data_IF_637086065998
#
_entry.id   IF_637086065998
#
_cell.length_a   1.000
_cell.length_b   1.000
_cell.length_c   1.000
_cell.angle_alpha   90.00
_cell.angle_beta   90.00
_cell.angle_gamma   90.00
#
_symmetry.space_group_name_H-M   'P 1'
#
loop_
_entity.id
_entity.type
_entity.pdbx_description
1 polymer ?
#
# COMPACT_ATOMS: atom_id res chain seq x y z
N UNK A 1 10.85 -21.05 39.61
CA UNK A 1 9.50 -20.46 40.75
C UNK A 1 8.34 -19.48 39.68
N UNK A 2 7.00 -20.08 39.25
CA UNK A 2 5.85 -19.43 38.26
C UNK A 2 4.85 -18.71 39.51
N UNK A 3 4.73 -17.66 39.51
CA UNK A 3 3.50 -16.75 39.84
C UNK A 3 2.84 -16.38 38.40
N UNK A 4 1.72 -17.70 38.49
CA UNK A 4 0.81 -16.77 37.31
C UNK A 4 -0.18 -15.67 38.27
N UNK A 5 -0.66 -14.84 37.53
CA UNK A 5 -1.69 -13.76 37.86
C UNK A 5 -2.94 -13.72 36.87
N UNK A 6 -3.86 -14.04 36.90
CA UNK A 6 -5.31 -13.79 36.44
C UNK A 6 -5.61 -12.26 37.03
N UNK A 7 -6.00 -11.67 35.86
CA UNK A 7 -7.02 -10.39 36.54
C UNK A 7 -8.01 -10.23 35.17
N UNK A 8 -9.10 -9.76 35.56
CA UNK A 8 -10.52 -10.42 34.59
C UNK A 8 -11.02 -9.20 34.58
N UNK A 9 -11.59 -9.09 33.65
CA UNK A 9 -13.58 -8.17 33.52
C UNK A 9 -13.00 -6.68 33.66
N UNK A 10 -13.82 -5.90 32.90
CA UNK A 10 -15.28 -5.67 31.91
C UNK A 10 -14.94 -5.24 30.85
N UNK A 11 -15.98 -5.31 30.04
CA UNK A 11 -16.30 -5.11 28.70
C UNK A 11 -17.89 -4.13 28.99
N UNK A 12 -18.11 -2.97 28.39
CA UNK A 12 -19.01 -1.99 27.89
C UNK A 12 -19.14 -1.50 26.83
N UNK A 13 -20.11 -2.10 25.56
CA UNK A 13 -20.90 -1.77 24.88
C UNK A 13 -22.19 -0.90 25.08
N UNK A 14 -21.94 0.11 24.79
CA UNK A 14 -23.04 1.22 25.09
C UNK A 14 -23.15 1.38 23.70
N UNK A 15 -24.39 1.01 22.46
CA UNK A 15 -24.67 1.19 21.65
C UNK A 15 -26.32 2.42 21.72
N UNK A 16 -26.03 3.88 21.04
CA UNK A 16 -27.30 4.29 20.60
C UNK A 16 -27.12 4.49 18.88
N UNK A 17 -28.83 4.37 18.41
CA UNK A 17 -29.75 4.36 17.14
C UNK A 17 -30.27 5.88 16.75
N UNK A 18 -30.22 6.01 15.54
CA UNK A 18 -31.53 6.69 15.01
C UNK A 18 -30.93 8.19 14.66
N UNK A 19 -31.68 8.91 13.91
CA UNK A 19 -32.17 8.80 12.58
C UNK A 19 -31.87 9.88 11.28
N UNK A 20 -31.59 9.74 9.92
CA UNK A 20 -31.59 10.40 9.22
C UNK A 20 -32.80 11.46 9.01
N UNK A 21 -32.75 12.90 8.98
CA UNK A 21 -34.09 13.41 8.11
C UNK A 21 -34.26 13.59 6.61
N UNK A 22 -35.30 13.60 6.19
CA UNK A 22 -35.52 13.60 5.11
C UNK A 22 -36.22 14.87 4.99
N UNK A 23 -35.91 15.36 4.13
CA UNK A 23 -36.68 16.68 3.65
C UNK A 23 -37.73 16.31 2.63
N UNK A 24 -39.17 16.81 2.30
CA UNK A 24 -39.94 17.04 1.89
C UNK A 24 -40.18 17.59 0.40
N UNK A 25 -41.04 17.72 -0.36
CA UNK A 25 -41.16 17.84 -1.52
C UNK A 25 -41.95 19.35 -1.91
N UNK A 26 -41.33 19.72 -2.77
CA UNK A 26 -41.97 21.00 -3.90
C UNK A 26 -41.02 21.55 -4.73
N UNK A 27 -41.82 22.31 -6.07
CA UNK A 27 -43.04 22.33 -6.44
C UNK A 27 -42.64 22.21 -7.99
N UNK A 28 -43.79 21.58 -8.97
CA UNK A 28 -43.74 21.80 -10.40
C UNK A 28 -43.81 23.10 -10.70
N UNK A 29 -42.92 23.57 -11.34
CA UNK A 29 -43.41 24.77 -12.16
C UNK A 29 -43.56 24.60 -13.72
N UNK A 30 -44.52 25.39 -14.59
CA UNK A 30 -44.58 24.58 -15.89
C UNK A 30 -43.98 25.46 -16.55
N UNK A 31 -43.20 25.70 -17.33
CA UNK A 31 -43.13 25.85 -18.86
C UNK A 31 -43.14 27.55 -19.36
N UNK A 32 -41.72 28.46 -19.19
CA UNK A 32 -42.01 29.29 -20.90
C UNK A 32 -40.36 29.50 -21.70
N UNK A 33 -40.68 29.10 -22.64
CA UNK A 33 -39.40 28.61 -23.46
C UNK A 33 -38.73 30.11 -23.92
N UNK A 34 -37.72 30.11 -23.67
CA UNK A 34 -36.84 31.30 -24.37
C UNK A 34 -35.59 30.69 -24.99
N UNK A 35 -35.77 30.49 -26.15
CA UNK A 35 -34.90 30.19 -27.19
C UNK A 35 -34.10 31.14 -27.56
N UNK A 36 -32.49 31.07 -26.83
CA UNK A 36 -31.31 31.49 -27.00
C UNK A 36 -29.97 30.58 -27.31
N UNK A 37 -29.91 30.62 -28.89
CA UNK A 37 -28.12 29.34 -28.85
C UNK A 37 -27.07 30.50 -27.73
N UNK A 38 -27.14 29.70 -26.97
CA UNK A 38 -25.92 29.82 -26.23
C UNK A 38 -24.81 28.38 -26.73
N UNK A 39 -23.45 28.65 -27.42
CA UNK A 39 -22.52 27.56 -27.03
C UNK A 39 -22.26 27.24 -25.51
N UNK A 40 -23.02 26.46 -25.07
CA UNK A 40 -23.10 26.31 -23.27
C UNK A 40 -22.24 24.69 -23.76
N UNK A 41 -20.66 24.74 -23.16
CA UNK A 41 -20.17 23.61 -22.85
C UNK A 41 -21.05 22.65 -22.48
N UNK A 42 -21.54 21.61 -23.22
CA UNK A 42 -21.60 20.29 -22.77
C UNK A 42 -21.06 19.63 -21.53
N UNK A 43 -20.77 19.95 -20.73
CA UNK A 43 -19.89 19.45 -19.17
C UNK A 43 -20.93 18.10 -19.23
N UNK A 44 -20.44 17.00 -20.56
CA UNK A 44 -20.70 15.37 -19.79
C UNK A 44 -20.03 15.55 -18.63
N UNK A 45 -20.94 15.08 -17.96
CA UNK A 45 -20.74 14.66 -16.03
C UNK A 45 -19.67 13.44 -16.44
N UNK A 46 -18.10 13.74 -16.18
CA UNK A 46 -17.85 13.13 -16.08
C UNK A 46 -18.27 11.47 -15.18
N UNK A 47 -18.59 10.78 -15.81
CA UNK A 47 -18.95 9.41 -15.25
C UNK A 47 -17.08 9.85 -14.06
N UNK A 48 -17.90 9.42 -12.87
CA UNK A 48 -16.93 9.13 -11.89
C UNK A 48 -16.73 7.91 -11.93
N UNK A 49 -15.84 7.27 -12.78
CA UNK A 49 -14.53 5.83 -13.11
C UNK A 49 -14.41 6.27 -11.67
N UNK A 50 -14.45 5.22 -10.26
CA UNK A 50 -13.98 4.77 -9.25
C UNK A 50 -12.50 4.78 -9.98
N UNK A 51 -11.72 5.33 -9.44
CA UNK A 51 -10.16 5.07 -9.50
C UNK A 51 -10.08 4.04 -8.35
N UNK A 52 -10.12 2.70 -8.49
CA UNK A 52 -9.66 1.99 -8.31
C UNK A 52 -8.31 2.06 -8.23
N UNK A 53 -7.70 2.00 -6.52
CA UNK A 53 -6.41 2.38 -7.02
C UNK A 53 -5.98 0.73 -7.09
N UNK A 54 -4.80 0.57 -8.55
CA UNK A 54 -4.53 -0.43 -8.86
C UNK A 54 -2.90 -0.34 -8.22
N UNK A 55 -2.37 -1.34 -7.69
CA UNK A 55 -1.15 -1.50 -7.31
C UNK A 55 -0.78 -1.95 -8.76
N UNK A 56 0.58 -1.30 -9.24
CA UNK A 56 1.21 -1.01 -10.53
C UNK A 56 1.85 -2.58 -10.80
N UNK A 57 2.32 -2.92 -9.63
CA UNK A 57 3.88 -3.98 -9.83
C UNK A 57 3.74 -5.01 -8.20
N UNK A 58 4.66 -5.64 -8.11
CA UNK A 58 5.28 -6.64 -6.75
C UNK A 58 6.71 -6.65 -6.64
N UNK A 59 7.07 -7.35 -5.56
CA UNK A 59 7.61 -7.49 -5.21
C UNK A 59 8.36 -8.81 -4.16
N UNK A 60 8.90 -10.11 -4.16
CA UNK A 60 8.44 -10.83 -3.89
C UNK A 60 9.52 -11.04 -2.63
N UNK A 61 9.45 -11.45 -1.11
CA UNK A 61 10.46 -10.99 -0.55
C UNK A 61 10.52 -12.61 0.51
N UNK A 62 11.59 -12.95 1.34
CA UNK A 62 11.65 -14.28 1.65
C UNK A 62 12.40 -13.72 3.17
N UNK A 63 12.42 -14.99 4.37
CA UNK A 63 13.05 -14.46 5.35
C UNK A 63 14.15 -15.40 5.87
N UNK A 64 14.60 -16.22 4.71
CA UNK A 64 15.44 -17.01 4.46
C UNK A 64 15.95 -17.22 3.05
N UNK A 65 17.35 -17.88 2.60
CA UNK A 65 17.71 -17.94 1.30
C UNK A 65 17.35 -18.62 0.27
N UNK A 66 17.71 -18.47 -1.16
CA UNK A 66 17.12 -19.04 -1.91
C UNK A 66 15.28 -19.27 -1.85
N UNK A 67 14.75 -18.23 -1.69
CA UNK A 67 13.49 -17.89 -1.74
C UNK A 67 12.44 -18.65 -0.73
N UNK A 68 13.09 -19.07 0.57
CA UNK A 68 12.96 -20.00 1.89
C UNK A 68 12.03 -19.47 2.67
N UNK A 69 11.24 -20.00 3.47
CA UNK A 69 10.88 -20.00 4.82
C UNK A 69 9.55 -18.90 4.41
N UNK A 70 9.02 -18.17 5.43
CA UNK A 70 8.22 -17.44 5.84
C UNK A 70 8.47 -16.49 4.16
N UNK A 71 7.48 -16.14 2.78
CA UNK A 71 7.42 -15.38 2.29
C UNK A 71 5.84 -14.42 2.03
N UNK A 72 6.08 -13.65 1.09
CA UNK A 72 5.03 -12.75 0.78
C UNK A 72 5.40 -11.84 -0.89
N UNK A 73 4.37 -11.51 -1.45
CA UNK A 73 4.22 -10.79 -2.37
C UNK A 73 3.48 -9.37 -1.87
N UNK A 74 4.80 -8.27 -2.16
CA UNK A 74 4.08 -6.98 -1.52
C UNK A 74 4.35 -6.44 -2.57
N UNK A 75 3.05 -5.92 -2.83
CA UNK A 75 1.93 -5.23 -3.91
C UNK A 75 2.32 -3.51 -3.22
N UNK A 76 2.57 -2.44 -4.38
CA UNK A 76 2.98 -0.84 -4.50
C UNK A 76 2.74 -0.38 -5.74
N UNK A 77 2.75 0.58 -5.70
CA UNK A 77 2.76 1.66 -6.69
C UNK A 77 4.27 2.37 -7.05
N UNK A 78 4.16 2.61 -8.27
CA UNK A 78 5.50 3.08 -8.96
C UNK A 78 5.96 4.10 -9.05
N UNK A 79 7.45 3.92 -8.27
CA UNK A 79 8.13 5.66 -7.74
C UNK A 79 7.69 5.75 -6.44
N UNK A 80 6.50 4.89 -5.95
CA UNK A 80 6.52 5.43 -4.50
C UNK A 80 7.92 4.78 -3.51
N UNK A 81 7.98 5.16 -2.35
CA UNK A 81 8.59 4.52 -1.35
C UNK A 81 7.60 3.32 -0.57
N UNK A 82 8.09 2.49 -0.28
CA UNK A 82 7.21 1.27 1.03
C UNK A 82 8.09 1.35 1.87
N UNK A 83 7.85 1.99 3.42
CA UNK A 83 8.48 1.49 4.49
C UNK A 83 8.10 -0.03 4.73
N UNK A 84 8.85 -0.86 5.42
CA UNK A 84 8.39 -2.22 5.69
C UNK A 84 7.83 -1.83 7.02
N UNK A 85 6.49 -2.52 7.35
CA UNK A 85 6.02 -2.96 8.78
C UNK A 85 5.66 -4.21 8.52
N UNK A 86 4.52 -4.96 9.48
CA UNK A 86 3.77 -6.04 9.58
C UNK A 86 5.24 -7.40 9.48
N UNK A 87 6.36 -6.85 10.35
CA UNK A 87 7.07 -7.86 10.76
C UNK A 87 8.01 -8.96 9.69
N UNK A 88 8.20 -7.37 8.47
CA UNK A 88 9.51 -7.80 7.53
C UNK A 88 10.72 -6.63 7.89
N UNK A 89 10.56 -5.86 8.53
CA UNK A 89 11.38 -5.19 8.80
C UNK A 89 12.71 -5.92 9.17
N UNK A 90 13.90 -5.31 8.55
CA UNK A 90 15.08 -6.23 9.18
C UNK A 90 15.03 -7.81 9.50
N UNK A 91 14.30 -8.24 8.25
CA UNK A 91 14.36 -9.89 8.11
C UNK A 91 14.50 -10.14 6.54
N UNK A 92 14.68 -9.47 5.77
CA UNK A 92 14.36 -10.24 4.38
C UNK A 92 15.79 -10.71 4.27
N UNK A 93 16.11 -11.77 3.58
CA UNK A 93 17.14 -12.48 3.28
C UNK A 93 16.70 -12.81 1.73
N UNK A 94 15.89 -12.62 1.14
CA UNK A 94 15.85 -12.78 -0.69
C UNK A 94 14.59 -11.48 -1.01
N UNK A 95 15.25 -11.08 -2.08
CA UNK A 95 14.57 -9.87 -2.37
C UNK A 95 14.08 -9.65 -4.29
N UNK A 96 13.26 -10.25 -4.32
CA UNK A 96 12.94 -10.70 -5.76
C UNK A 96 11.61 -9.41 -7.00
N UNK A 97 12.13 -8.46 -7.16
CA UNK A 97 10.96 -7.80 -8.00
C UNK A 97 10.85 -8.24 -9.30
N UNK A 98 9.25 -8.05 -9.57
CA UNK A 98 8.56 -8.61 -10.65
C UNK A 98 8.96 -7.90 -12.00
N UNK A 99 9.11 -8.98 -13.23
CA UNK A 99 9.82 -8.84 -14.56
C UNK A 99 9.36 -6.86 -14.84
N UNK A 100 10.41 -6.13 -15.35
CA UNK A 100 10.38 -5.35 -16.04
C UNK A 100 10.05 -4.01 -15.28
N UNK A 101 10.37 -4.08 -13.68
CA UNK A 101 10.47 -3.08 -12.82
C UNK A 101 12.26 -3.10 -11.85
N UNK A 102 12.28 -1.59 -11.57
CA UNK A 102 14.32 -1.98 -11.08
C UNK A 102 14.16 -1.48 -9.83
N UNK A 103 15.02 -1.87 -8.86
CA UNK A 103 14.44 -1.95 -7.67
C UNK A 103 15.44 -1.26 -6.53
N UNK A 104 15.29 -0.19 -5.71
CA UNK A 104 16.66 0.51 -4.74
C UNK A 104 15.83 -0.34 -3.14
N UNK A 105 16.53 -1.16 -2.45
CA UNK A 105 16.42 -1.41 -1.28
C UNK A 105 17.26 -0.70 -0.60
N UNK A 106 16.98 -0.28 0.64
CA UNK A 106 17.09 1.10 1.83
C UNK A 106 17.15 0.63 3.10
N UNK A 107 18.01 0.87 4.17
CA UNK A 107 18.62 0.21 5.61
C UNK A 107 17.73 0.78 6.54
N UNK A 108 17.43 1.83 5.98
CA UNK A 108 16.18 2.76 7.20
C UNK A 108 14.77 2.49 6.51
N UNK A 109 13.81 3.30 7.24
CA UNK A 109 12.59 3.60 6.64
C UNK A 109 12.73 4.66 5.27
N UNK A 110 11.42 5.02 4.98
CA UNK A 110 11.16 6.18 4.55
C UNK A 110 11.80 6.47 3.22
N UNK A 111 12.70 5.30 2.66
CA UNK A 111 13.56 5.36 1.54
C UNK A 111 15.03 5.81 1.97
N UNK A 112 15.81 6.11 2.85
CA UNK A 112 16.45 7.11 3.65
C UNK A 112 17.73 5.97 3.80
N UNK A 113 19.38 6.14 4.22
CA UNK A 113 20.19 5.80 4.75
C UNK A 113 20.71 4.76 3.34
N UNK A 114 22.07 4.09 3.88
CA UNK A 114 22.42 2.96 2.91
C UNK A 114 21.42 2.52 1.74
N UNK A 115 21.82 2.42 0.41
CA UNK A 115 20.81 2.05 -0.53
C UNK A 115 21.68 0.98 -1.16
N UNK A 116 21.06 -0.28 -2.01
CA UNK A 116 21.73 -0.90 -2.81
C UNK A 116 20.46 -1.08 -4.23
N UNK A 117 21.26 -1.00 -5.49
CA UNK A 117 20.32 -0.88 -6.97
C UNK A 117 21.78 -1.24 -7.14
N UNK A 118 21.16 -1.81 -8.70
CA UNK A 118 20.24 -2.14 -9.20
C UNK A 118 19.33 -3.61 -8.68
N UNK A 119 18.68 -3.49 -8.43
CA UNK A 119 17.75 -5.49 -8.40
C UNK A 119 16.64 -5.25 -9.38
N UNK A 120 17.09 -6.52 -10.34
CA UNK A 120 16.00 -6.49 -11.25
C UNK A 120 15.68 -7.82 -11.32
N UNK A 121 14.53 -8.77 -12.01
CA UNK A 121 14.24 -9.74 -12.25
C UNK A 121 15.78 -10.72 -12.31
N UNK A 122 15.58 -11.83 -11.58
CA UNK A 122 15.14 -12.21 -10.78
C UNK A 122 14.91 -12.31 -9.55
N UNK A 123 15.77 -10.71 -9.53
CA UNK A 123 16.11 -10.73 -8.06
C UNK A 123 17.71 -11.13 -7.16
N UNK A 124 17.77 -11.36 -5.94
CA UNK A 124 18.69 -11.62 -5.42
C UNK A 124 17.96 -12.60 -4.07
N UNK A 125 18.26 -13.99 -4.68
CA UNK A 125 18.60 -15.40 -4.13
C UNK A 125 18.91 -14.94 -2.76
N UNK A 126 19.90 -14.41 -2.24
CA UNK A 126 20.78 -14.11 -0.86
C UNK A 126 21.51 -12.97 -0.67
N UNK A 127 21.40 -12.53 -0.22
CA UNK A 127 21.39 -10.87 0.36
C UNK A 127 22.13 -11.16 1.53
N UNK A 128 23.02 -12.31 1.64
CA UNK A 128 24.48 -12.09 2.90
C UNK A 128 25.68 -11.74 1.29
N UNK A 129 25.23 -12.22 0.42
CA UNK A 129 26.21 -11.90 -0.81
C UNK A 129 26.02 -10.59 -1.21
N UNK A 130 25.94 -9.56 -0.84
CA UNK A 130 26.04 -8.23 -1.85
C UNK A 130 25.68 -7.21 -0.35
N UNK A 131 27.00 -6.13 -1.19
CA UNK A 131 27.20 -5.11 -0.43
C UNK A 131 28.61 -4.96 0.33
N UNK A 132 28.91 -4.24 1.46
CA UNK A 132 29.81 -4.24 2.52
C UNK A 132 29.24 -3.06 3.28
N UNK A 133 28.85 -3.39 4.88
CA UNK A 133 28.55 -4.63 4.95
C UNK A 133 27.22 -5.64 4.54
N UNK A 134 26.99 -6.53 4.71
CA UNK A 134 26.26 -7.55 3.98
C UNK A 134 24.77 -6.83 4.53
N UNK A 135 23.66 -7.43 3.26
CA UNK A 135 22.52 -6.79 2.98
C UNK A 135 21.14 -7.67 3.72
N UNK A 136 21.52 -8.68 4.02
CA UNK A 136 20.78 -9.84 5.46
C UNK A 136 20.04 -9.12 6.41
N UNK A 137 18.72 -9.14 6.65
CA UNK A 137 18.28 -8.92 7.37
C UNK A 137 18.47 -7.37 7.76
N UNK A 138 18.54 -6.37 6.94
CA UNK A 138 18.57 -4.71 6.80
C UNK A 138 17.95 -4.26 6.17
N UNK A 139 17.06 -4.82 5.43
CA UNK A 139 16.20 -4.13 4.33
C UNK A 139 15.19 -3.34 5.43
N UNK A 140 14.82 -2.59 5.18
CA UNK A 140 13.85 -1.53 6.10
C UNK A 140 12.85 -0.24 5.40
N UNK A 141 12.69 -0.23 4.02
CA UNK A 141 12.32 -0.10 2.72
C UNK A 141 12.67 -0.15 1.58
N UNK A 142 11.92 0.05 0.64
CA UNK A 142 12.22 -0.01 -0.48
C UNK A 142 11.68 0.48 -1.82
N UNK A 143 12.13 1.22 -3.55
CA UNK A 143 11.58 2.06 -4.12
C UNK A 143 11.79 1.10 -5.68
N UNK A 144 10.57 1.05 -6.34
CA UNK A 144 10.82 0.38 -7.56
C UNK A 144 10.01 1.53 -8.59
N UNK A 145 11.02 1.66 -9.85
CA UNK A 145 10.80 2.25 -10.99
C UNK A 145 10.62 1.27 -11.89
#
# INVERSE_FOLDING_TARGET
>A
MKTTALIALVAAFAGVTTAAPSPAPAPAVEHLAFNVPAPSANSTSLNSRELHKRWDFNVYVTEHDNWNGRNEVLWWNRGACFSLGNGWDKIITSFGPQEGITCTIYDQHDCRGSQYWPIRYPGIPNLHNIGNPNWNDRISSWRCD
#
